data_IF_409716846119
#
_entry.id   IF_409716846119
#
_cell.length_a   1.000
_cell.length_b   1.000
_cell.length_c   1.000
_cell.angle_alpha   90.00
_cell.angle_beta   90.00
_cell.angle_gamma   90.00
#
_symmetry.space_group_name_H-M   'P 1'
#
loop_
_entity.id
_entity.type
_entity.pdbx_description
1 polymer ?
#
# COMPACT_ATOMS: atom_id res chain seq x y z
N UNK A 1 -3.30 23.24 -8.01
CA UNK A 1 -2.02 23.23 -7.19
C UNK A 1 -2.36 21.65 -6.38
N UNK A 2 -1.27 20.39 -6.86
CA UNK A 2 -0.84 19.62 -6.30
C UNK A 2 -1.30 19.84 -4.27
N UNK A 3 -2.23 19.23 -3.85
CA UNK A 3 -1.40 20.09 -2.32
C UNK A 3 -0.74 18.43 -1.70
N UNK A 4 0.53 18.31 -0.91
CA UNK A 4 1.54 17.52 -0.18
C UNK A 4 0.01 16.51 0.61
N UNK A 5 -0.65 17.42 1.70
CA UNK A 5 -1.36 17.06 2.84
C UNK A 5 -2.58 16.52 1.83
N UNK A 6 -2.99 16.72 0.81
CA UNK A 6 -4.17 15.64 0.21
C UNK A 6 -3.36 14.62 -0.09
N UNK A 7 -2.40 14.79 -1.05
CA UNK A 7 -1.40 13.88 -1.38
C UNK A 7 -1.15 12.16 -0.38
N UNK A 8 -0.92 12.80 1.04
CA UNK A 8 -0.90 12.11 2.02
C UNK A 8 -1.94 11.24 2.77
N UNK A 9 -3.21 12.10 2.87
CA UNK A 9 -4.56 11.61 3.24
C UNK A 9 -5.07 10.54 2.33
N UNK A 10 -4.99 10.92 0.25
CA UNK A 10 -5.05 9.82 -0.49
C UNK A 10 -4.66 8.65 -0.52
N UNK A 11 -3.30 8.78 -0.44
CA UNK A 11 -1.96 7.52 0.07
C UNK A 11 -2.63 7.13 0.85
N UNK A 12 -2.99 7.66 2.35
CA UNK A 12 -3.54 6.70 3.59
C UNK A 12 -4.78 5.79 3.19
N UNK A 13 -5.97 6.56 2.62
CA UNK A 13 -6.90 6.52 2.36
C UNK A 13 -6.86 5.10 1.31
N UNK A 14 -5.94 5.26 0.01
CA UNK A 14 -5.68 4.13 -0.92
C UNK A 14 -5.14 2.75 -0.12
N UNK A 15 -4.04 3.17 1.12
CA UNK A 15 -3.07 2.03 1.82
C UNK A 15 -4.04 1.21 2.49
N UNK A 16 -5.52 1.54 3.02
CA UNK A 16 -6.16 1.07 3.81
C UNK A 16 -6.79 0.29 3.01
N UNK A 17 -7.74 0.53 1.71
CA UNK A 17 -8.19 -0.11 0.91
C UNK A 17 -7.64 -1.40 -0.26
N UNK A 18 -6.57 -0.73 -0.73
CA UNK A 18 -5.37 -1.51 -1.75
C UNK A 18 -5.09 -2.88 -1.29
N UNK A 19 -4.78 -3.33 -0.12
CA UNK A 19 -4.73 -4.87 0.25
C UNK A 19 -5.34 -5.57 0.55
N UNK A 20 -6.92 -4.86 0.18
CA UNK A 20 -8.30 -6.01 0.23
C UNK A 20 -8.52 -5.91 -1.59
N UNK A 21 -8.54 -4.95 -2.08
CA UNK A 21 -8.34 -5.18 -3.83
C UNK A 21 -7.18 -5.90 -4.13
N UNK A 22 -6.21 -5.44 -3.84
CA UNK A 22 -5.48 -6.48 -4.30
C UNK A 22 -5.31 -8.51 -3.58
N UNK A 23 -6.17 -8.31 -2.76
CA UNK A 23 -6.12 -10.13 -2.37
C UNK A 23 -7.51 -10.36 -3.34
N UNK A 24 -8.42 -9.57 -3.94
CA UNK A 24 -9.55 -10.22 -5.00
C UNK A 24 -8.84 -10.17 -6.17
N UNK A 25 -7.77 -9.05 -6.64
CA UNK A 25 -7.36 -9.15 -8.07
C UNK A 25 -6.08 -10.31 -8.36
N UNK A 26 -5.85 -10.90 -7.17
CA UNK A 26 -4.89 -11.46 -7.27
C UNK A 26 -5.17 -13.32 -7.13
N UNK A 27 -6.73 -13.26 -6.89
CA UNK A 27 -7.42 -14.69 -6.93
C UNK A 27 -7.90 -14.63 -8.44
N UNK A 28 -8.36 -13.58 -9.15
CA UNK A 28 -9.22 -13.75 -10.32
C UNK A 28 -8.58 -12.91 -11.69
N UNK A 29 -7.74 -12.38 -11.50
CA UNK A 29 -7.65 -11.15 -12.54
C UNK A 29 -6.67 -10.82 -12.80
N UNK A 30 -5.39 -10.98 -11.92
CA UNK A 30 -3.82 -10.99 -11.93
C UNK A 30 -3.01 -10.93 -10.99
N UNK A 31 -1.87 -11.65 -10.80
CA UNK A 31 -1.30 -11.84 -9.72
C UNK A 31 -0.34 -10.41 -9.56
N UNK A 32 -0.22 -10.50 -10.81
CA UNK A 32 1.30 -8.99 -10.96
C UNK A 32 0.37 -7.66 -10.25
N UNK A 33 -0.51 -7.66 -10.36
CA UNK A 33 -1.80 -6.06 -9.52
C UNK A 33 -1.67 -6.35 -8.59
N UNK A 34 -2.35 -7.57 -8.06
CA UNK A 34 -2.14 -7.81 -6.68
C UNK A 34 -0.85 -7.71 -6.10
N UNK A 35 0.47 -7.81 -6.43
CA UNK A 35 1.53 -7.78 -5.99
C UNK A 35 1.92 -6.45 -5.79
N UNK A 36 1.60 -5.75 -6.72
CA UNK A 36 1.57 -3.86 -6.76
C UNK A 36 0.89 -3.48 -5.29
N UNK A 37 -0.63 -4.02 -5.49
CA UNK A 37 -1.36 -3.10 -4.77
C UNK A 37 -1.23 -3.96 -3.03
N UNK A 38 -1.04 -5.15 -2.80
CA UNK A 38 -0.70 -5.08 -1.36
C UNK A 38 1.10 -5.95 -0.84
N UNK A 39 2.13 -4.94 -1.87
CA UNK A 39 2.92 -4.80 -1.50
C UNK A 39 3.65 -4.54 0.00
N UNK A 40 3.35 -3.59 0.43
CA UNK A 40 3.63 -3.46 2.17
C UNK A 40 3.03 -4.86 3.25
N UNK A 41 2.09 -5.17 2.90
CA UNK A 41 2.35 -6.55 3.54
C UNK A 41 2.74 -7.85 3.00
N UNK A 42 3.07 -7.80 1.78
CA UNK A 42 3.95 -8.97 0.98
C UNK A 42 5.41 -8.78 1.51
N UNK A 43 5.94 -7.52 1.52
CA UNK A 43 7.63 -6.91 1.91
C UNK A 43 7.47 -7.47 3.88
N UNK A 44 6.52 -6.91 4.08
CA UNK A 44 6.37 -7.70 5.93
C UNK A 44 6.69 -9.50 6.07
N UNK A 45 5.27 -9.71 4.90
CA UNK A 45 5.27 -11.33 4.92
C UNK A 45 6.68 -11.80 4.23
N UNK A 46 7.54 -11.41 3.34
CA UNK A 46 8.60 -11.54 3.07
C UNK A 46 9.64 -11.23 4.40
N UNK A 47 9.52 -10.25 4.81
CA UNK A 47 10.41 -10.42 6.31
C UNK A 47 10.62 -11.07 7.18
N UNK A 48 8.90 -11.92 7.36
CA UNK A 48 8.45 -12.31 9.01
C UNK A 48 8.84 -13.50 8.48
N UNK A 49 9.20 -13.98 7.20
CA UNK A 49 8.94 -15.56 6.74
C UNK A 49 7.94 -16.39 7.36
N UNK A 50 6.58 -15.48 7.21
CA UNK A 50 5.25 -15.73 7.42
C UNK A 50 4.33 -15.65 6.46
N UNK A 51 3.42 -16.08 5.42
CA UNK A 51 2.64 -15.95 4.88
C UNK A 51 1.43 -15.61 5.70
N UNK A 52 1.10 -14.34 5.04
CA UNK A 52 -0.44 -13.52 5.47
C UNK A 52 -1.75 -14.16 6.26
N UNK A 53 -1.88 -15.16 5.49
CA UNK A 53 -3.03 -16.11 5.64
C UNK A 53 -2.78 -16.97 7.46
N UNK A 54 -1.47 -16.76 7.56
CA UNK A 54 -1.06 -17.32 9.26
C UNK A 54 -1.09 -16.47 10.09
N UNK A 55 -1.09 -14.92 9.95
CA UNK A 55 -0.91 -13.83 10.74
C UNK A 55 -2.04 -14.17 12.03
N UNK A 56 -1.62 -13.35 12.85
CA UNK A 56 -2.56 -13.12 14.21
C UNK A 56 -3.39 -12.09 13.80
N UNK A 57 -4.71 -11.64 14.15
CA UNK A 57 -5.22 -10.47 13.67
C UNK A 57 -4.15 -9.26 13.87
N UNK A 58 -3.86 -9.36 15.43
CA UNK A 58 -3.34 -8.00 15.49
C UNK A 58 -1.73 -8.04 14.62
N UNK A 59 -1.22 -8.75 13.97
CA UNK A 59 -0.22 -8.53 13.14
C UNK A 59 -1.05 -8.01 12.02
N UNK A 60 -2.12 -8.93 11.49
CA UNK A 60 -3.02 -8.48 10.09
C UNK A 60 -3.50 -6.53 10.25
N UNK A 61 -3.59 -6.10 11.42
CA UNK A 61 -4.03 -5.19 11.89
C UNK A 61 -2.36 -3.93 11.58
N UNK A 62 -1.22 -4.68 12.23
CA UNK A 62 0.00 -3.80 12.18
C UNK A 62 -0.07 -3.54 10.66
N UNK A 63 0.07 -5.13 9.79
CA UNK A 63 0.08 -4.90 8.74
C UNK A 63 -0.66 -3.87 7.93
N UNK A 64 -2.05 -3.87 7.97
CA UNK A 64 -2.64 -2.72 7.43
C UNK A 64 -2.62 -1.21 7.99
N UNK A 65 -1.59 -0.87 8.81
CA UNK A 65 -1.54 0.34 9.44
C UNK A 65 -0.20 0.87 8.78
N UNK A 66 1.20 -0.33 8.33
CA UNK A 66 2.20 -0.08 7.53
C UNK A 66 1.55 0.43 6.03
N UNK A 67 0.11 -0.49 5.22
CA UNK A 67 -0.04 -0.61 4.29
C UNK A 67 -0.38 1.04 4.38
N UNK A 68 -0.75 1.42 4.94
CA UNK A 68 -1.60 3.28 5.37
C UNK A 68 -0.33 4.41 5.10
N UNK A 69 0.96 3.76 5.96
CA UNK A 69 2.00 4.86 6.25
C UNK A 69 2.39 4.43 4.46
N UNK A 70 3.01 3.01 4.05
CA UNK A 70 3.78 3.04 3.09
C UNK A 70 3.28 3.89 1.93
N UNK A 71 1.66 3.68 1.69
CA UNK A 71 1.19 4.27 0.65
C UNK A 71 0.89 5.72 0.65
N UNK A 72 0.81 6.14 1.79
CA UNK A 72 0.62 8.07 2.19
C UNK A 72 1.98 8.34 1.67
N UNK A 73 3.20 7.82 2.45
CA UNK A 73 4.50 8.47 2.02
C UNK A 73 4.66 8.30 0.00
N UNK A 74 4.36 6.86 -0.63
CA UNK A 74 4.38 7.01 -1.94
C UNK A 74 3.61 7.89 -2.58
N UNK A 75 2.31 8.46 -2.24
CA UNK A 75 1.54 9.54 -2.65
C UNK A 75 2.69 10.92 -2.41
N UNK A 76 2.68 11.35 -1.59
CA UNK A 76 3.60 12.27 -1.23
C UNK A 76 4.74 12.30 -1.87
N UNK A 77 5.55 11.37 -2.71
CA UNK A 77 6.39 11.11 -3.33
C UNK A 77 6.32 11.33 -4.44
N UNK A 78 5.74 10.58 -4.85
CA UNK A 78 5.01 10.72 -6.31
C UNK A 78 4.55 12.34 -6.64
N UNK A 79 3.43 13.36 -5.67
CA UNK A 79 3.06 14.12 -6.11
C UNK A 79 4.05 15.73 -6.28
N UNK A 80 5.52 15.25 -4.97
CA UNK A 80 6.74 15.45 -5.21
C UNK A 80 7.72 15.89 -6.33
N UNK A 81 7.55 14.68 -7.10
CA UNK A 81 8.69 14.70 -8.11
C UNK A 81 7.75 14.90 -9.56
N UNK A 82 6.54 15.01 -9.66
CA UNK A 82 5.28 15.67 -10.53
C UNK A 82 5.80 17.39 -10.33
N UNK A 83 5.98 17.74 -8.70
CA UNK A 83 6.49 19.08 -8.91
C UNK A 83 7.73 19.84 -9.60
N UNK A 84 8.37 18.76 -9.12
CA UNK A 84 9.40 18.90 -10.39
C UNK A 84 10.20 18.91 -11.42
N UNK A 85 9.03 17.94 -11.93
CA UNK A 85 8.92 17.78 -13.31
C UNK A 85 7.95 18.79 -14.47
N UNK A 86 7.33 19.43 -13.45
CA UNK A 86 6.59 20.32 -14.03
C UNK A 86 7.10 22.03 -14.08
N UNK A 87 8.18 22.07 -13.10
CA UNK A 87 8.65 23.56 -13.47
C UNK A 87 9.80 23.26 -14.31
#
# INVERSE_FOLDING_TARGET
MLNNKKALMWGGVFGLVAPFIGLFVGLQVSPMVANILMFPILALSAVLNSPFGMWSPTLMLTGLVLSVVVWALVFAIVVGLLKQVRK
#
